data_IF_846758976459
#
_entry.id   IF_846758976459
#
_cell.length_a   1.000
_cell.length_b   1.000
_cell.length_c   1.000
_cell.angle_alpha   90.00
_cell.angle_beta   90.00
_cell.angle_gamma   90.00
#
_symmetry.space_group_name_H-M   'P 1'
#
loop_
_entity.id
_entity.type
_entity.pdbx_description
1 polymer ?
#
# COMPACT_ATOMS: atom_id res chain seq x y z
N UNK A 1 13.63 -29.95 -9.18
CA UNK A 1 13.34 -28.57 -9.17
C UNK A 1 14.44 -27.85 -8.94
N UNK A 2 14.90 -26.78 -9.02
CA UNK A 2 15.88 -26.23 -9.05
C UNK A 2 15.91 -24.20 -8.82
N UNK A 3 16.27 -23.96 -7.94
CA UNK A 3 16.10 -22.37 -6.89
C UNK A 3 17.58 -22.23 -6.51
N UNK A 4 16.81 -20.82 -6.72
CA UNK A 4 18.44 -19.66 -5.87
C UNK A 4 17.56 -18.86 -4.43
N UNK A 5 18.56 -18.70 -3.77
CA UNK A 5 18.25 -18.31 -2.83
C UNK A 5 19.31 -16.62 -2.23
N UNK A 6 18.73 -15.94 -2.32
CA UNK A 6 19.91 -14.89 -2.06
C UNK A 6 19.66 -14.04 -0.72
N UNK A 7 18.54 -14.14 0.07
CA UNK A 7 18.83 -12.88 1.18
C UNK A 7 18.91 -14.20 2.55
N UNK A 8 19.61 -13.51 3.36
CA UNK A 8 20.68 -14.36 4.25
C UNK A 8 19.43 -15.22 5.53
N UNK A 9 17.71 -14.56 5.62
CA UNK A 9 16.95 -15.29 6.53
C UNK A 9 15.56 -15.79 5.09
N UNK A 10 16.08 -16.77 4.42
CA UNK A 10 15.50 -17.30 3.09
C UNK A 10 14.57 -18.29 4.36
N UNK A 11 15.48 -19.20 4.83
CA UNK A 11 15.29 -20.47 5.05
C UNK A 11 14.24 -20.34 6.17
N UNK A 12 13.80 -18.83 7.03
CA UNK A 12 12.69 -18.80 8.18
C UNK A 12 11.34 -18.72 7.53
N UNK A 13 11.23 -18.92 6.45
CA UNK A 13 10.05 -18.98 5.86
C UNK A 13 9.85 -20.29 5.68
N UNK A 14 10.11 -21.16 5.68
CA UNK A 14 9.95 -22.53 5.80
C UNK A 14 10.22 -23.11 6.83
N UNK A 15 9.04 -23.99 7.26
CA UNK A 15 8.29 -24.59 8.18
C UNK A 15 8.66 -26.24 8.06
N UNK A 16 9.10 -26.64 9.36
CA UNK A 16 10.24 -28.25 9.06
C UNK A 16 8.95 -29.03 8.63
N UNK A 17 7.87 -29.19 8.36
CA UNK A 17 6.77 -29.55 7.32
C UNK A 17 7.24 -29.24 6.02
N UNK A 18 7.28 -28.26 5.61
CA UNK A 18 7.71 -28.16 4.33
C UNK A 18 9.16 -28.22 4.06
N UNK A 19 9.92 -28.24 4.73
CA UNK A 19 11.54 -28.92 4.18
C UNK A 19 11.42 -30.33 3.98
N UNK A 20 10.65 -30.98 4.97
CA UNK A 20 10.13 -32.44 4.55
C UNK A 20 9.88 -33.15 3.59
N UNK A 21 9.06 -32.06 2.96
CA UNK A 21 8.10 -32.46 1.42
C UNK A 21 9.40 -32.30 0.19
N UNK A 22 10.56 -31.60 0.34
CA UNK A 22 11.59 -31.87 -0.78
C UNK A 22 12.95 -32.46 -0.21
N UNK A 23 13.52 -33.43 -1.12
CA UNK A 23 14.78 -33.62 -0.59
C UNK A 23 16.00 -32.23 -1.08
N UNK A 24 16.52 -31.83 -0.52
CA UNK A 24 16.78 -30.35 -0.55
C UNK A 24 18.49 -31.01 -0.75
N UNK A 25 18.91 -30.85 -1.93
CA UNK A 25 20.79 -30.20 -2.14
C UNK A 25 21.58 -29.25 -2.18
N UNK A 26 21.75 -28.74 -0.98
CA UNK A 26 22.82 -27.01 -0.76
C UNK A 26 24.10 -27.28 -1.70
N UNK A 27 23.90 -26.18 -2.76
CA UNK A 27 25.25 -26.17 -2.88
C UNK A 27 25.80 -24.84 -3.43
N UNK A 28 26.98 -24.36 -2.97
CA UNK A 28 27.66 -23.33 -3.11
C UNK A 28 28.06 -22.41 -4.22
N UNK A 29 27.26 -21.60 -4.83
CA UNK A 29 28.08 -21.15 -6.26
C UNK A 29 27.87 -19.37 -5.87
N UNK A 30 29.27 -18.83 -5.61
CA UNK A 30 29.50 -17.36 -5.25
C UNK A 30 29.97 -17.11 -6.56
N UNK A 31 29.05 -16.29 -7.23
CA UNK A 31 29.59 -15.47 -8.60
C UNK A 31 29.94 -14.43 -8.79
N UNK A 32 29.82 -13.61 -7.69
CA UNK A 32 30.19 -12.31 -7.17
C UNK A 32 29.76 -11.17 -8.46
N UNK A 33 28.81 -11.60 -9.05
CA UNK A 33 28.27 -10.94 -10.18
C UNK A 33 27.57 -10.48 -9.64
N UNK A 34 26.99 -8.48 -10.05
CA UNK A 34 26.38 -7.77 -9.60
C UNK A 34 24.79 -7.82 -9.85
N UNK A 35 24.18 -8.02 -9.15
CA UNK A 35 22.28 -8.68 -9.41
C UNK A 35 21.80 -7.67 -9.92
N UNK A 36 21.99 -6.61 -11.26
CA UNK A 36 21.39 -5.61 -11.66
C UNK A 36 19.40 -5.52 -11.71
N UNK A 37 19.63 -7.12 -12.35
CA UNK A 37 17.94 -7.41 -12.54
C UNK A 37 17.07 -7.50 -11.29
N UNK A 38 17.82 -7.91 -10.00
CA UNK A 38 17.02 -8.53 -8.77
C UNK A 38 16.95 -6.89 -8.21
N UNK A 39 17.87 -5.91 -8.10
CA UNK A 39 18.15 -4.49 -7.54
C UNK A 39 16.72 -3.71 -7.89
N UNK A 40 16.75 -3.65 -9.46
CA UNK A 40 16.09 -2.90 -10.02
C UNK A 40 14.43 -3.44 -9.66
N UNK A 41 13.92 -4.43 -9.28
CA UNK A 41 13.15 -4.66 -8.73
C UNK A 41 11.54 -3.69 -8.82
N UNK A 42 12.24 -2.76 -8.74
CA UNK A 42 11.43 -1.20 -8.44
C UNK A 42 11.23 -1.01 -10.20
N UNK A 43 11.52 -1.85 -10.89
CA UNK A 43 11.17 -1.56 -12.39
C UNK A 43 10.53 -2.97 -12.94
N UNK A 44 10.35 -3.65 -11.69
CA UNK A 44 9.73 -5.15 -12.20
C UNK A 44 8.40 -5.40 -12.54
N UNK A 45 8.66 -5.82 -13.77
CA UNK A 45 6.86 -5.75 -14.54
C UNK A 45 5.63 -6.89 -13.20
N UNK A 46 7.03 -8.32 -12.76
CA UNK A 46 6.10 -8.81 -12.06
C UNK A 46 6.04 -8.60 -10.96
N UNK A 47 6.30 -7.12 -9.85
CA UNK A 47 5.84 -6.50 -9.22
C UNK A 47 4.75 -4.97 -9.46
N UNK A 48 4.48 -5.20 -10.38
CA UNK A 48 3.61 -3.93 -11.22
C UNK A 48 4.49 -3.09 -11.30
N UNK A 49 5.89 -2.64 -11.53
CA UNK A 49 6.01 -1.07 -11.53
C UNK A 49 6.94 -1.17 -12.62
N UNK A 50 6.06 -0.69 -13.19
CA UNK A 50 6.68 -0.37 -14.69
C UNK A 50 6.85 1.35 -15.12
N UNK A 51 8.00 1.46 -15.04
CA UNK A 51 8.50 3.11 -15.20
C UNK A 51 7.55 4.09 -16.46
N UNK A 52 7.81 3.34 -17.45
CA UNK A 52 6.85 3.44 -18.66
C UNK A 52 5.52 4.02 -18.51
N UNK A 53 4.55 3.19 -17.31
CA UNK A 53 3.12 3.58 -17.01
C UNK A 53 3.37 4.94 -15.87
N UNK A 54 2.86 5.78 -16.47
CA UNK A 54 3.33 7.37 -15.45
C UNK A 54 2.60 7.25 -14.18
N UNK A 55 1.26 5.74 -14.03
CA UNK A 55 0.63 6.11 -13.09
C UNK A 55 0.58 5.09 -11.94
N UNK A 56 1.27 4.20 -12.08
CA UNK A 56 1.56 2.93 -10.46
C UNK A 56 2.40 3.86 -9.89
N UNK A 57 2.86 4.68 -9.19
CA UNK A 57 3.82 5.02 -8.32
C UNK A 57 4.02 3.86 -7.01
N UNK A 58 3.41 2.71 -6.88
CA UNK A 58 2.19 1.96 -5.76
C UNK A 58 2.82 0.52 -6.69
N UNK A 59 3.51 -0.56 -5.60
CA UNK A 59 2.82 -1.60 -5.83
C UNK A 59 1.86 -2.18 -5.09
N UNK A 60 1.43 -2.98 -5.07
CA UNK A 60 0.58 -3.99 -3.92
C UNK A 60 1.28 -4.21 -2.66
N UNK A 61 3.09 -4.53 -2.70
CA UNK A 61 3.75 -5.11 -2.36
C UNK A 61 4.58 -3.94 -1.47
N UNK A 62 4.36 -2.68 -2.12
CA UNK A 62 4.53 -1.24 -1.41
C UNK A 62 3.73 -0.93 -0.30
N UNK A 63 2.42 -0.98 -1.24
CA UNK A 63 1.14 -0.67 -0.32
C UNK A 63 0.97 -1.80 0.99
N UNK A 64 1.12 -3.05 0.69
CA UNK A 64 1.39 -4.38 2.44
C UNK A 64 2.19 -3.65 3.29
N UNK A 65 3.63 -3.42 2.81
CA UNK A 65 4.69 -2.94 3.74
C UNK A 65 4.19 -1.12 4.39
N UNK A 66 3.16 -0.59 3.76
CA UNK A 66 2.81 0.32 4.04
C UNK A 66 1.85 0.55 4.74
N UNK A 67 0.55 -0.67 4.62
CA UNK A 67 -0.67 -0.95 5.78
C UNK A 67 0.31 -1.42 6.43
N UNK A 68 1.56 -2.79 6.53
CA UNK A 68 1.59 -2.76 8.32
C UNK A 68 2.25 -1.93 8.88
N UNK A 69 3.24 -0.71 8.81
CA UNK A 69 3.48 0.25 8.87
C UNK A 69 2.43 1.62 10.24
N UNK A 70 1.21 1.59 9.35
CA UNK A 70 0.00 2.16 9.84
C UNK A 70 -0.59 1.75 11.05
N UNK A 71 -0.84 2.63 12.06
CA UNK A 71 -1.69 2.07 13.21
C UNK A 71 -3.04 2.13 13.08
N UNK A 72 -3.64 1.29 13.77
CA UNK A 72 -4.82 0.32 13.53
C UNK A 72 -6.33 1.72 12.63
N UNK A 73 -6.31 2.68 13.33
CA UNK A 73 -7.04 3.87 13.49
C UNK A 73 -7.44 4.84 11.99
N UNK A 74 -5.67 4.63 11.46
CA UNK A 74 -4.93 5.20 10.45
C UNK A 74 -5.48 4.45 9.30
N UNK A 75 -5.25 3.20 9.21
CA UNK A 75 -6.07 2.33 8.06
C UNK A 75 -7.72 2.23 8.02
N UNK A 76 -8.45 2.57 9.34
CA UNK A 76 -9.62 2.52 8.83
C UNK A 76 -10.08 3.76 8.11
N UNK A 77 -8.78 5.07 8.84
CA UNK A 77 -9.17 6.52 8.08
C UNK A 77 -9.20 6.18 6.55
N UNK A 78 -8.09 5.57 6.33
CA UNK A 78 -7.62 5.33 4.92
C UNK A 78 -8.75 4.36 3.92
N UNK A 79 -9.51 3.30 4.53
CA UNK A 79 -10.37 2.69 4.14
C UNK A 79 -11.68 4.04 3.83
N UNK A 80 -11.86 4.85 4.83
CA UNK A 80 -13.37 5.70 4.48
C UNK A 80 -12.71 6.58 3.33
N UNK A 81 -11.75 7.22 3.75
CA UNK A 81 -11.46 7.67 2.56
C UNK A 81 -11.15 7.11 0.90
N UNK A 82 -11.11 6.23 1.01
CA UNK A 82 -10.73 5.82 -0.19
C UNK A 82 -12.74 5.59 -0.75
N UNK A 83 -13.52 4.75 0.06
CA UNK A 83 -14.63 4.52 0.40
C UNK A 83 -15.53 5.53 -0.31
N UNK A 84 -15.40 6.89 0.10
CA UNK A 84 -16.18 8.05 -0.59
C UNK A 84 -15.21 8.87 -1.56
N UNK A 85 -14.26 8.41 -1.50
CA UNK A 85 -13.69 9.06 -3.18
C UNK A 85 -14.15 8.21 -4.32
N UNK A 86 -14.24 6.89 -4.20
CA UNK A 86 -14.71 6.14 -5.28
C UNK A 86 -16.43 6.23 -5.41
N UNK A 87 -17.29 6.65 -4.59
CA UNK A 87 -18.65 6.58 -4.41
C UNK A 87 -18.74 7.97 -5.27
N UNK A 88 -17.74 9.15 -4.69
CA UNK A 88 -18.65 10.52 -5.30
C UNK A 88 -17.87 10.82 -6.46
N UNK A 89 -16.74 9.69 -6.54
CA UNK A 89 -15.61 10.13 -7.90
C UNK A 89 -15.08 11.78 -7.93
N UNK A 90 -15.53 12.32 -6.89
CA UNK A 90 -14.87 13.92 -6.79
C UNK A 90 -14.29 13.76 -5.65
N UNK A 91 -13.21 14.75 -5.55
CA UNK A 91 -11.89 15.18 -4.47
C UNK A 91 -12.55 15.19 -3.27
N UNK A 92 -12.10 14.94 -2.14
CA UNK A 92 -13.09 14.71 -0.89
C UNK A 92 -12.88 15.49 0.26
N UNK A 93 -14.02 16.64 0.58
CA UNK A 93 -13.12 17.48 1.87
C UNK A 93 -13.26 17.40 2.86
N UNK A 94 -12.01 18.07 3.45
CA UNK A 94 -11.54 17.88 4.56
C UNK A 94 -12.41 17.63 6.22
N UNK A 95 -13.66 18.22 5.60
CA UNK A 95 -14.30 18.24 7.01
C UNK A 95 -15.49 17.46 6.71
N UNK A 96 -15.69 17.00 5.29
CA UNK A 96 -16.59 15.27 5.14
C UNK A 96 -16.01 14.15 6.11
N UNK A 97 -14.50 13.78 5.31
CA UNK A 97 -13.59 13.24 6.08
C UNK A 97 -13.74 12.92 7.31
N UNK A 98 -13.44 14.34 8.11
CA UNK A 98 -13.28 14.66 9.21
C UNK A 98 -14.46 14.14 10.26
N UNK A 99 -15.90 14.79 9.67
CA UNK A 99 -16.68 14.30 10.48
C UNK A 99 -16.90 12.92 10.00
N UNK A 100 -16.70 11.86 9.03
CA UNK A 100 -16.98 10.29 9.05
C UNK A 100 -16.17 9.85 10.01
N UNK A 101 -14.78 10.85 9.96
CA UNK A 101 -13.78 9.74 10.93
C UNK A 101 -14.16 10.00 12.24
N UNK A 102 -14.93 10.76 12.92
CA UNK A 102 -15.22 11.35 14.16
C UNK A 102 -16.73 10.55 14.80
N UNK A 103 -17.69 10.25 13.64
CA UNK A 103 -18.86 9.45 13.78
C UNK A 103 -18.21 7.88 13.99
N UNK A 104 -17.48 7.14 13.50
CA UNK A 104 -16.53 5.84 13.54
C UNK A 104 -15.77 6.29 15.00
N UNK A 105 -15.28 7.28 15.69
CA UNK A 105 -14.70 7.30 16.95
C UNK A 105 -12.72 7.19 16.24
N UNK A 106 -12.50 7.57 15.27
CA UNK A 106 -11.44 7.37 14.51
C UNK A 106 -10.37 8.45 15.17
N UNK A 107 -10.02 9.04 14.86
CA UNK A 107 -9.90 10.91 15.68
C UNK A 107 -10.48 11.79 16.55
N UNK A 108 -9.40 11.99 17.54
CA UNK A 108 -9.80 13.30 18.56
C UNK A 108 -9.73 14.43 18.38
N UNK A 109 -8.86 15.10 17.35
CA UNK A 109 -8.62 16.52 16.84
C UNK A 109 -8.71 16.59 15.58
N UNK A 110 -8.80 17.70 15.13
CA UNK A 110 -8.78 17.34 13.33
C UNK A 110 -6.95 17.96 13.19
N UNK A 111 -6.34 18.48 14.17
CA UNK A 111 -4.52 18.02 14.12
C UNK A 111 -3.98 16.88 13.95
N UNK A 112 -5.00 15.99 14.61
CA UNK A 112 -4.47 14.45 14.67
C UNK A 112 -5.10 14.05 13.34
N UNK A 113 -6.05 14.47 12.49
CA UNK A 113 -6.60 14.08 11.35
C UNK A 113 -5.51 14.70 9.86
N UNK A 114 -5.08 16.07 10.26
CA UNK A 114 -3.87 16.63 9.84
C UNK A 114 -2.90 15.50 9.79
N UNK A 115 -2.17 15.53 10.76
CA UNK A 115 -1.35 14.65 11.05
C UNK A 115 -1.14 13.29 10.09
N UNK A 116 -2.25 12.63 10.25
CA UNK A 116 -2.17 11.38 9.93
C UNK A 116 -2.27 11.60 8.11
N UNK A 117 -2.78 12.58 7.31
CA UNK A 117 -3.44 13.03 6.13
C UNK A 117 -1.65 13.68 5.44
N UNK A 118 -0.94 14.53 6.22
CA UNK A 118 0.30 14.62 6.00
C UNK A 118 1.15 13.33 5.72
N UNK A 119 1.51 12.21 6.40
CA UNK A 119 1.50 11.28 6.15
C UNK A 119 1.10 10.12 5.34
N UNK A 120 0.43 10.43 4.51
CA UNK A 120 -0.48 9.68 3.69
C UNK A 120 -0.24 10.43 2.15
N UNK A 121 0.16 12.30 2.12
CA UNK A 121 0.85 12.66 1.31
C UNK A 121 2.24 12.50 0.99
N UNK A 122 3.00 11.87 2.55
CA UNK A 122 4.41 11.92 2.10
C UNK A 122 4.96 10.76 1.22
N UNK A 123 3.64 9.63 1.56
CA UNK A 123 4.03 8.59 1.27
C UNK A 123 3.09 8.84 -0.27
N UNK A 124 2.69 10.00 -0.93
CA UNK A 124 2.07 10.16 -2.00
C UNK A 124 0.74 9.07 -2.29
N UNK A 125 -0.01 8.71 -1.37
CA UNK A 125 -1.20 8.16 -1.35
C UNK A 125 -2.42 9.25 -1.58
N UNK A 126 -2.26 10.26 -1.62
CA UNK A 126 -2.96 11.15 -1.16
C UNK A 126 -2.34 12.79 -1.57
N UNK A 127 -2.99 13.36 -2.09
CA UNK A 127 -2.81 15.51 -2.69
C UNK A 127 -3.95 15.82 -1.88
N UNK A 128 -3.11 16.99 -1.20
CA UNK A 128 -3.85 18.31 -1.25
C UNK A 128 -4.19 18.82 -2.37
N UNK A 129 -5.67 19.00 -2.79
CA UNK A 129 -5.71 20.38 -3.68
C UNK A 129 -6.93 21.30 -2.85
N UNK A 130 -6.65 22.53 -3.48
CA UNK A 130 -7.08 23.98 -3.04
C UNK A 130 -8.33 23.52 -4.33
N UNK A 131 -9.92 23.96 -3.60
CA UNK A 131 -10.99 24.20 -4.42
C UNK A 131 -11.17 25.19 -4.91
N UNK A 132 -11.41 26.09 -5.62
CA UNK A 132 -11.92 27.32 -5.84
C UNK A 132 -12.53 28.19 -5.22
N UNK A 133 -13.43 27.49 -4.05
CA UNK A 133 -14.20 28.01 -2.85
C UNK A 133 -13.11 27.86 -1.39
N UNK A 134 -11.76 28.02 -2.12
CA UNK A 134 -10.75 28.17 -1.24
C UNK A 134 -10.74 27.22 0.31
N UNK A 135 -11.77 25.72 -0.41
CA UNK A 135 -11.64 24.88 1.22
C UNK A 135 -10.89 23.67 0.47
N UNK A 136 -10.31 23.36 1.45
CA UNK A 136 -9.55 22.08 1.53
C UNK A 136 -10.04 20.72 0.97
N UNK A 137 -9.49 20.32 0.43
CA UNK A 137 -9.92 19.27 -0.83
C UNK A 137 -8.49 17.83 -0.69
N UNK A 138 -9.10 16.56 -0.90
CA UNK A 138 -8.14 15.32 -0.83
C UNK A 138 -8.30 14.91 -2.03
N UNK A 139 -6.90 14.59 -2.61
CA UNK A 139 -7.56 13.53 -3.64
C UNK A 139 -6.95 12.21 -3.79
N UNK A 140 -6.99 10.78 -4.25
CA UNK A 140 -6.83 9.84 -4.23
C UNK A 140 -5.86 9.69 -5.30
N UNK A 141 -4.14 9.35 -5.27
CA UNK A 141 -3.04 9.11 -6.63
C UNK A 141 -3.49 7.78 -6.86
N UNK A 142 -3.99 6.49 -6.06
CA UNK A 142 -3.74 5.49 -6.37
C UNK A 142 -5.27 4.87 -7.14
N UNK A 143 -4.63 4.31 -8.46
CA UNK A 143 -5.64 3.76 -9.05
C UNK A 143 -7.04 2.48 -8.58
N UNK A 144 -8.26 2.92 -9.15
CA UNK A 144 -9.14 1.92 -8.37
C UNK A 144 -8.95 0.32 -8.63
N UNK A 145 -8.52 0.05 -9.68
CA UNK A 145 -8.19 -1.34 -10.11
C UNK A 145 -7.40 -1.84 -8.82
N UNK A 146 -6.63 -1.15 -8.48
CA UNK A 146 -5.04 -1.44 -7.48
C UNK A 146 -5.84 -1.73 -5.95
N UNK A 147 -6.45 -0.29 -5.87
CA UNK A 147 -7.04 -0.58 -4.51
C UNK A 147 -8.10 -1.33 -4.18
N UNK A 148 -8.71 -1.42 -4.85
CA UNK A 148 -9.52 -2.93 -4.92
C UNK A 148 -9.33 -4.20 -4.81
N UNK A 149 -8.20 -4.38 -5.49
CA UNK A 149 -7.21 -5.61 -5.46
C UNK A 149 -6.85 -5.85 -4.03
N UNK A 150 -6.25 -4.57 -3.55
CA UNK A 150 -5.47 -4.53 -2.37
C UNK A 150 -6.34 -5.01 -0.64
N UNK A 151 -7.79 -4.01 -0.84
CA UNK A 151 -8.88 -4.70 0.05
C UNK A 151 -9.41 -6.05 -0.16
N UNK A 152 -9.90 -5.93 -1.37
CA UNK A 152 -9.67 -7.64 -1.32
C UNK A 152 -9.24 -8.36 -0.49
N UNK A 153 -7.63 -8.29 -0.91
CA UNK A 153 -6.22 -9.53 -0.23
C UNK A 153 -6.98 -8.81 1.23
N UNK A 154 -7.17 -7.71 1.96
CA UNK A 154 -7.09 -7.53 3.34
C UNK A 154 -8.34 -8.12 3.82
N UNK A 155 -9.42 -8.48 2.66
CA UNK A 155 -11.31 -8.97 3.01
C UNK A 155 -11.44 -7.91 3.64
N UNK A 156 -11.59 -6.49 3.27
CA UNK A 156 -11.86 -5.00 3.65
C UNK A 156 -13.14 -5.04 2.26
N UNK A 157 -14.68 -4.88 2.39
CA UNK A 157 -14.88 -4.63 0.98
C UNK A 157 -15.32 -3.25 1.02
N UNK A 158 -14.95 -2.45 -0.02
CA UNK A 158 -15.31 -0.87 -0.25
C UNK A 158 -17.29 -0.66 -0.64
N UNK A 159 -17.74 -1.61 -0.29
CA UNK A 159 -18.89 -1.54 -0.38
C UNK A 159 -19.85 -0.99 0.66
N UNK A 160 -19.37 -0.64 1.75
CA UNK A 160 -20.15 -0.24 3.33
C UNK A 160 -19.80 1.27 2.98
N UNK A 161 -20.82 1.81 2.27
CA UNK A 161 -21.35 3.15 3.11
C UNK A 161 -23.21 3.23 3.03
#
# INVERSE_FOLDING_TARGET
MVATVDHINATLLHTSHQLQLFTWIYYRADTFIFSWQEILAGQSTLLGLNPKSNQSTHSLSSLDVLWQSLAANSRSILRIFYAMFFHNKEPVAFWDLFSAAKDEFLVSSDTALRQQLVEFSDHRILRWKRGEDGNEQLVGCLDKNLIEKFFSEKGLNLDML
#
